data_IF_009287027171
#
_entry.id   IF_009287027171
#
_cell.length_a   1.000
_cell.length_b   1.000
_cell.length_c   1.000
_cell.angle_alpha   90.00
_cell.angle_beta   90.00
_cell.angle_gamma   90.00
#
_symmetry.space_group_name_H-M   'P 1'
#
loop_
_entity.id
_entity.type
_entity.pdbx_description
1 polymer ?
#
# COMPACT_ATOMS: atom_id res chain seq x y z
N UNK A 1 0.11 26.08 -5.65
CA UNK A 1 1.14 25.28 -6.26
C UNK A 1 0.41 23.68 -6.55
N UNK A 2 1.13 23.27 -7.94
CA UNK A 2 0.40 21.87 -7.94
C UNK A 2 2.11 21.01 -8.17
N UNK A 3 1.70 19.63 -8.02
CA UNK A 3 2.88 18.49 -7.76
C UNK A 3 2.58 17.13 -8.68
N UNK A 4 3.14 16.97 -9.56
CA UNK A 4 3.36 15.34 -10.05
C UNK A 4 4.83 15.02 -10.64
N UNK A 5 5.13 13.53 -10.33
CA UNK A 5 6.57 12.96 -10.20
C UNK A 5 5.82 12.16 -11.67
N UNK A 6 7.58 11.54 -12.14
CA UNK A 6 7.52 10.63 -12.85
C UNK A 6 8.69 9.89 -11.91
N UNK A 7 8.89 8.42 -12.85
CA UNK A 7 10.28 7.48 -11.89
C UNK A 7 11.34 7.94 -11.69
N UNK A 8 11.22 9.23 -12.37
CA UNK A 8 13.39 9.57 -12.59
C UNK A 8 12.94 11.42 -11.70
N UNK A 9 11.91 12.01 -11.75
CA UNK A 9 11.88 13.64 -11.51
C UNK A 9 10.16 13.97 -10.67
N UNK A 10 11.09 14.74 -9.78
CA UNK A 10 9.40 15.51 -9.52
C UNK A 10 9.87 16.92 -9.36
N UNK A 11 7.86 17.85 -9.91
CA UNK A 11 8.28 18.67 -10.47
C UNK A 11 7.06 19.71 -10.09
N UNK A 12 7.23 20.80 -9.92
CA UNK A 12 6.40 21.84 -9.29
C UNK A 12 6.26 23.02 -10.20
N UNK A 13 4.37 22.96 -10.41
CA UNK A 13 3.73 24.56 -11.60
C UNK A 13 3.06 25.23 -10.52
N UNK A 14 3.43 26.55 -10.96
CA UNK A 14 2.01 27.47 -10.16
C UNK A 14 0.87 27.11 -10.94
N UNK A 15 -0.13 27.08 -9.88
CA UNK A 15 -1.61 26.60 -10.10
C UNK A 15 -2.39 27.34 -10.10
N UNK A 16 -3.24 27.63 -10.86
CA UNK A 16 -4.52 28.67 -10.93
C UNK A 16 -5.54 27.89 -10.73
N UNK A 17 -6.35 27.55 -9.66
CA UNK A 17 -7.92 26.71 -9.53
C UNK A 17 -9.00 27.72 -9.78
N UNK A 18 -9.03 28.65 -10.32
CA UNK A 18 -9.87 29.73 -10.66
C UNK A 18 -10.10 29.56 -12.21
N UNK A 19 -8.72 29.54 -13.22
CA UNK A 19 -8.41 28.59 -15.00
C UNK A 19 -8.76 27.61 -14.52
N UNK A 20 -8.39 26.93 -13.92
CA UNK A 20 -7.92 25.07 -13.86
C UNK A 20 -6.44 24.86 -14.54
N UNK A 21 -5.50 25.69 -14.43
CA UNK A 21 -4.44 26.08 -15.29
C UNK A 21 -3.00 26.07 -14.75
N UNK A 22 -2.09 25.27 -15.02
CA UNK A 22 -1.03 25.66 -14.36
C UNK A 22 0.04 26.44 -15.20
N UNK A 23 1.07 26.82 -14.65
CA UNK A 23 2.25 27.60 -15.25
C UNK A 23 3.57 27.44 -14.74
N UNK A 24 4.45 27.97 -15.32
CA UNK A 24 5.87 28.38 -14.57
C UNK A 24 5.99 27.08 -14.15
N UNK A 25 6.56 25.83 -14.88
CA UNK A 25 6.99 24.60 -14.42
C UNK A 25 8.81 24.97 -14.31
N UNK A 26 8.39 24.18 -12.62
CA UNK A 26 9.87 24.53 -12.22
C UNK A 26 10.07 23.47 -11.31
N UNK A 27 11.69 22.99 -10.61
CA UNK A 27 11.93 22.31 -10.09
C UNK A 27 12.06 21.87 -8.61
N UNK A 28 10.75 22.35 -8.58
CA UNK A 28 10.19 22.29 -6.76
C UNK A 28 10.28 23.91 -6.04
N UNK A 29 9.56 24.88 -5.72
CA UNK A 29 9.46 26.02 -4.98
C UNK A 29 8.07 26.15 -3.78
N UNK A 30 7.79 25.96 -3.12
CA UNK A 30 6.90 26.18 -2.57
C UNK A 30 6.93 26.15 -0.69
N UNK A 31 7.06 27.41 0.19
CA UNK A 31 7.14 26.93 1.87
C UNK A 31 6.52 25.54 2.09
N UNK A 32 7.12 24.78 2.91
CA UNK A 32 6.58 23.29 3.79
C UNK A 32 7.72 22.45 3.04
N UNK A 33 7.08 21.29 3.39
CA UNK A 33 7.74 19.99 3.36
C UNK A 33 6.89 19.04 3.01
N UNK A 34 7.76 18.33 1.61
CA UNK A 34 6.84 17.57 0.40
C UNK A 34 7.79 16.19 0.80
N UNK A 35 7.30 15.65 1.07
CA UNK A 35 6.99 13.97 1.19
C UNK A 35 6.78 13.31 0.24
N UNK A 36 7.94 12.46 -0.21
CA UNK A 36 8.31 11.71 -1.59
C UNK A 36 8.41 10.20 -1.07
N UNK A 37 7.39 8.94 -1.62
CA UNK A 37 8.18 7.82 -1.49
C UNK A 37 8.50 7.30 -2.76
N UNK A 38 10.45 6.41 -2.63
CA UNK A 38 10.76 5.88 -3.89
C UNK A 38 10.96 4.40 -3.51
N UNK A 39 10.47 3.67 -4.34
CA UNK A 39 10.23 2.38 -4.37
C UNK A 39 11.41 1.34 -4.71
N UNK A 40 11.64 0.40 -4.49
CA UNK A 40 12.28 -0.66 -5.30
C UNK A 40 12.51 -0.89 -7.23
N UNK A 41 13.29 -1.63 -7.47
CA UNK A 41 13.80 -1.67 -8.41
C UNK A 41 13.40 -3.04 -8.87
N UNK A 42 12.88 -4.07 -7.96
CA UNK A 42 12.17 -5.11 -7.93
C UNK A 42 11.00 -5.40 -7.12
N UNK A 43 10.71 -7.22 -6.88
CA UNK A 43 10.22 -8.05 -6.30
C UNK A 43 11.03 -7.22 -5.41
N UNK A 44 12.08 -7.95 -5.12
CA UNK A 44 13.61 -8.47 -4.09
C UNK A 44 14.86 -7.41 -4.30
N UNK A 45 15.12 -6.84 -4.17
CA UNK A 45 15.85 -5.69 -4.19
C UNK A 45 16.94 -5.71 -3.32
N UNK A 46 18.48 -5.96 -3.77
CA UNK A 46 19.67 -5.75 -2.57
C UNK A 46 20.04 -4.54 -2.70
N UNK A 47 19.37 -3.75 -3.58
CA UNK A 47 20.21 -2.11 -3.22
C UNK A 47 19.53 -1.59 -1.67
N UNK A 48 18.18 -2.07 -1.63
CA UNK A 48 17.82 -1.61 -0.26
C UNK A 48 18.43 -2.03 1.00
N UNK A 49 19.15 -2.64 1.05
CA UNK A 49 20.05 -3.47 1.64
C UNK A 49 20.92 -2.44 2.24
N UNK A 50 21.11 -1.51 1.37
CA UNK A 50 22.27 -0.03 1.72
C UNK A 50 21.08 1.04 1.77
N UNK A 51 21.11 2.06 2.63
CA UNK A 51 20.23 3.17 2.89
C UNK A 51 20.33 4.34 1.48
N UNK A 52 21.94 4.12 1.28
CA UNK A 52 22.05 5.37 0.48
C UNK A 52 22.09 4.80 -1.10
N UNK A 53 21.49 3.74 -1.30
CA UNK A 53 20.69 3.46 -2.54
C UNK A 53 19.70 4.38 -2.98
N UNK A 54 19.11 4.53 -2.02
CA UNK A 54 17.78 5.42 -1.48
C UNK A 54 16.41 4.56 -2.21
N UNK A 55 16.92 3.56 -2.83
CA UNK A 55 15.80 2.23 -3.00
C UNK A 55 15.41 1.74 -1.58
N UNK A 56 13.65 1.73 -1.75
CA UNK A 56 12.77 1.09 -1.11
C UNK A 56 12.84 2.43 0.12
N UNK A 57 12.30 3.17 0.11
CA UNK A 57 12.49 4.60 1.80
C UNK A 57 11.57 5.51 1.25
N UNK A 58 11.05 6.17 2.20
CA UNK A 58 10.44 7.79 2.35
C UNK A 58 11.14 8.63 2.60
N UNK A 59 11.65 10.35 1.99
CA UNK A 59 12.23 11.07 2.53
C UNK A 59 11.07 12.25 2.52
N UNK A 60 11.18 13.20 2.90
CA UNK A 60 10.54 14.68 3.29
C UNK A 60 11.47 16.17 2.94
N UNK A 61 11.70 16.76 2.08
CA UNK A 61 12.04 17.85 1.08
C UNK A 61 12.04 19.04 1.71
N UNK A 62 12.50 19.70 2.21
CA UNK A 62 12.53 21.15 2.53
C UNK A 62 12.40 22.33 0.92
N UNK A 63 10.97 22.25 0.87
CA UNK A 63 11.07 23.53 -0.31
C UNK A 63 11.30 25.02 -0.21
N UNK A 64 11.01 25.68 1.19
CA UNK A 64 11.25 26.78 1.67
C UNK A 64 12.30 27.30 1.16
N UNK A 65 12.43 28.60 0.24
CA UNK A 65 13.20 29.61 -0.32
C UNK A 65 13.96 28.24 -1.12
N UNK A 66 13.80 27.31 -1.84
CA UNK A 66 14.51 27.10 -2.06
C UNK A 66 15.13 26.91 -4.15
N UNK A 67 16.61 26.84 -4.17
CA UNK A 67 16.59 27.34 -5.44
C UNK A 67 17.55 26.44 -6.56
N UNK A 68 17.59 25.00 -5.82
CA UNK A 68 18.21 24.42 -6.50
C UNK A 68 17.37 23.06 -6.51
N UNK A 69 18.34 22.07 -7.07
CA UNK A 69 17.14 20.60 -7.11
C UNK A 69 17.90 19.97 -6.18
N UNK A 70 17.61 18.71 -6.02
CA UNK A 70 17.71 17.63 -4.91
C UNK A 70 17.94 16.44 -6.02
N UNK A 71 18.83 15.66 -5.57
CA UNK A 71 18.88 14.46 -5.11
C UNK A 71 18.43 13.22 -4.57
N UNK A 72 17.02 12.92 -4.91
CA UNK A 72 16.88 12.02 -3.80
C UNK A 72 17.74 10.96 -3.12
N UNK A 73 18.73 10.42 -3.19
CA UNK A 73 19.57 9.51 -2.37
C UNK A 73 20.16 10.05 -1.58
N UNK A 74 20.97 11.29 -1.72
CA UNK A 74 22.06 11.86 -0.83
C UNK A 74 21.44 12.88 -0.03
N UNK A 75 19.83 13.64 -0.54
CA UNK A 75 19.24 14.68 0.45
C UNK A 75 18.08 14.12 0.88
N UNK A 76 17.70 15.06 1.45
CA UNK A 76 15.92 15.09 2.70
C UNK A 76 16.34 14.52 3.32
N UNK A 77 15.16 14.66 4.28
CA UNK A 77 15.58 13.87 5.88
C UNK A 77 14.80 12.64 5.45
N UNK A 78 15.73 11.83 6.00
CA UNK A 78 15.23 10.22 5.85
C UNK A 78 14.09 10.20 6.53
N UNK A 79 12.63 9.78 6.51
CA UNK A 79 11.35 9.19 7.25
C UNK A 79 11.44 8.11 7.63
N UNK A 80 11.94 7.07 6.63
CA UNK A 80 12.14 5.43 6.82
C UNK A 80 12.84 4.95 5.80
N UNK A 81 13.37 3.94 5.72
CA UNK A 81 14.06 2.72 4.52
C UNK A 81 13.86 1.29 5.23
N UNK A 82 13.92 0.53 4.07
CA UNK A 82 13.63 -1.13 4.25
C UNK A 82 11.79 -1.03 4.39
N UNK A 83 11.40 0.15 3.19
CA UNK A 83 10.17 -0.15 3.04
C UNK A 83 10.15 0.06 1.42
N UNK A 84 9.50 -0.98 0.69
CA UNK A 84 9.55 -1.33 -0.16
C UNK A 84 9.26 -0.23 -1.37
N UNK A 85 7.80 -0.05 -1.36
CA UNK A 85 7.21 0.61 -2.13
C UNK A 85 6.09 1.52 -2.01
N UNK A 86 6.27 2.28 -0.67
CA UNK A 86 5.02 2.80 0.41
C UNK A 86 4.27 3.50 -0.62
N UNK A 87 3.54 3.44 -1.58
CA UNK A 87 2.46 4.16 -2.26
C UNK A 87 1.83 5.33 -1.35
N UNK A 88 1.68 5.20 -0.57
CA UNK A 88 0.71 6.45 0.09
C UNK A 88 0.77 6.78 1.34
N UNK A 89 0.89 7.99 1.43
CA UNK A 89 1.35 8.82 2.50
C UNK A 89 0.73 9.80 3.10
N UNK A 90 0.67 9.87 4.38
CA UNK A 90 -0.58 11.21 5.39
C UNK A 90 -0.15 11.20 6.10
N UNK A 91 -0.41 12.69 6.34
CA UNK A 91 0.42 13.20 8.07
C UNK A 91 -1.33 12.99 8.64
N UNK A 92 -1.14 12.58 9.42
CA UNK A 92 -2.19 12.98 10.97
C UNK A 92 -2.68 14.20 11.58
N UNK A 93 -3.33 14.80 10.87
CA UNK A 93 -3.70 16.09 10.86
C UNK A 93 -4.04 17.24 12.54
N UNK A 94 -3.90 15.98 13.61
CA UNK A 94 -4.33 15.80 14.96
C UNK A 94 -2.60 15.91 15.72
N UNK A 95 -1.61 15.89 15.30
CA UNK A 95 -0.09 15.49 15.53
C UNK A 95 1.03 15.56 14.47
N UNK A 96 0.46 15.74 13.08
CA UNK A 96 1.95 16.05 12.42
C UNK A 96 2.68 14.86 12.23
N UNK A 97 2.07 13.09 12.44
CA UNK A 97 2.61 12.59 12.32
C UNK A 97 2.46 11.56 10.96
N UNK A 98 3.52 11.16 10.10
CA UNK A 98 3.87 10.56 8.82
C UNK A 98 2.89 9.25 8.79
N UNK A 99 2.27 8.53 8.23
CA UNK A 99 1.99 7.16 7.84
C UNK A 99 1.90 7.16 6.64
N UNK A 100 2.68 5.63 6.43
CA UNK A 100 2.14 5.16 5.29
C UNK A 100 2.14 3.88 5.80
N UNK A 101 1.37 3.27 4.67
CA UNK A 101 1.05 1.92 4.55
C UNK A 101 1.67 0.69 3.38
N UNK A 102 2.05 -0.23 3.37
CA UNK A 102 3.04 -1.48 2.91
C UNK A 102 2.52 -2.66 2.25
N UNK A 103 2.27 -3.42 0.90
CA UNK A 103 1.96 -4.19 0.78
C UNK A 103 2.64 -5.94 1.21
N UNK A 104 2.70 -6.43 0.66
CA UNK A 104 4.00 -7.86 1.40
C UNK A 104 3.50 -8.97 0.00
N UNK A 105 5.41 -9.61 -0.20
CA UNK A 105 5.56 -9.57 -1.49
C UNK A 105 4.88 -10.95 -2.31
N UNK A 106 5.28 -10.32 -3.89
CA UNK A 106 4.43 -11.85 -4.26
C UNK A 106 5.71 -12.77 -4.26
N UNK A 107 4.98 -14.01 -3.66
CA UNK A 107 5.45 -15.14 -4.74
C UNK A 107 7.01 -15.96 -2.73
N UNK A 108 6.76 -15.28 -1.88
CA UNK A 108 7.07 -15.38 -0.40
C UNK A 108 7.05 -17.37 0.48
N UNK A 109 8.33 -17.14 0.23
CA UNK A 109 9.12 -19.09 0.45
C UNK A 109 9.57 -18.65 2.39
N UNK A 110 9.25 -19.71 2.70
CA UNK A 110 10.13 -19.39 4.21
C UNK A 110 10.17 -21.37 4.47
N UNK A 111 11.55 -21.85 4.73
CA UNK A 111 12.07 -23.32 4.86
C UNK A 111 11.45 -24.34 3.81
N UNK A 112 11.41 -23.86 2.82
CA UNK A 112 10.99 -24.30 1.60
C UNK A 112 9.61 -24.38 1.22
N UNK A 113 8.87 -24.03 2.52
CA UNK A 113 7.19 -24.05 2.29
C UNK A 113 6.65 -22.35 1.76
N UNK A 114 5.92 -22.76 0.25
CA UNK A 114 5.42 -21.46 -0.20
C UNK A 114 3.81 -21.09 0.94
N UNK A 115 4.10 -19.77 1.46
CA UNK A 115 3.20 -19.09 2.13
C UNK A 115 2.70 -17.93 1.32
N UNK A 116 2.98 -17.50 0.13
CA UNK A 116 2.34 -16.29 -0.49
C UNK A 116 0.71 -15.86 -0.20
N UNK A 117 -0.15 -16.90 -0.16
CA UNK A 117 -1.51 -17.19 -0.32
C UNK A 117 -2.36 -16.52 0.90
N UNK A 118 -1.38 -16.65 2.20
CA UNK A 118 -1.69 -15.78 3.36
C UNK A 118 -0.57 -15.49 4.13
N UNK A 119 0.96 -15.15 3.57
CA UNK A 119 1.57 -14.18 4.17
C UNK A 119 2.57 -13.72 3.53
N UNK A 120 3.21 -13.00 3.13
CA UNK A 120 3.20 -11.80 4.56
C UNK A 120 1.97 -10.84 4.41
N UNK A 121 1.68 -9.82 5.31
CA UNK A 121 0.82 -9.17 6.06
C UNK A 121 1.23 -8.00 5.55
N UNK A 122 0.03 -6.82 5.07
CA UNK A 122 0.30 -5.45 4.43
C UNK A 122 0.50 -5.16 5.77
N UNK A 123 1.44 -3.64 5.71
CA UNK A 123 1.73 -3.09 7.01
C UNK A 123 0.94 -1.02 6.91
N UNK A 124 1.37 -0.91 8.21
CA UNK A 124 0.73 0.60 8.26
C UNK A 124 1.70 1.06 9.71
N UNK A 125 2.62 1.73 8.88
CA UNK A 125 3.57 2.06 9.00
C UNK A 125 4.02 3.54 9.48
N UNK A 126 4.39 4.18 10.63
CA UNK A 126 4.61 4.90 11.35
C UNK A 126 6.18 5.53 11.02
N UNK A 127 6.27 6.53 10.18
CA UNK A 127 7.31 7.19 9.44
C UNK A 127 7.58 8.54 10.68
N UNK A 128 7.49 8.47 11.79
CA UNK A 128 8.03 9.85 12.35
C UNK A 128 6.92 11.74 11.85
N UNK A 129 8.01 12.56 11.83
CA UNK A 129 6.99 13.60 11.68
C UNK A 129 8.29 14.75 10.93
N UNK A 130 7.58 15.32 10.13
CA UNK A 130 7.90 16.49 9.18
C UNK A 130 8.10 17.81 10.05
N UNK A 131 7.56 18.19 10.95
CA UNK A 131 7.36 19.25 12.32
C UNK A 131 8.63 19.50 12.93
N UNK A 132 9.31 18.34 12.49
CA UNK A 132 10.64 18.21 14.18
C UNK A 132 10.51 18.04 15.43
N UNK A 133 9.55 17.40 15.72
CA UNK A 133 8.84 16.31 16.87
C UNK A 133 9.87 15.33 16.59
N UNK A 134 11.02 14.61 17.71
CA UNK A 134 11.66 13.80 17.71
C UNK A 134 10.81 12.40 17.63
N UNK A 135 11.16 11.12 16.98
CA UNK A 135 10.61 9.95 16.91
C UNK A 135 11.57 9.12 16.51
N UNK A 136 11.44 8.01 17.59
CA UNK A 136 12.33 6.65 17.07
C UNK A 136 12.18 6.08 15.92
N UNK A 137 11.33 6.22 15.20
CA UNK A 137 10.83 5.66 14.09
C UNK A 137 11.49 6.16 12.56
N UNK A 138 11.56 7.56 13.15
CA UNK A 138 12.57 8.60 12.13
C UNK A 138 13.24 8.07 12.02
N UNK A 139 13.94 7.48 10.27
CA UNK A 139 14.61 7.18 9.87
C UNK A 139 15.32 5.60 10.00
N UNK A 140 14.50 4.66 10.34
CA UNK A 140 14.60 3.49 10.86
C UNK A 140 14.42 2.23 9.32
N UNK A 141 15.16 1.10 9.78
CA UNK A 141 14.67 0.46 8.42
C UNK A 141 13.19 -0.68 9.23
N UNK A 142 12.42 -0.87 8.08
CA UNK A 142 11.31 -1.31 8.71
C UNK A 142 11.10 -3.12 8.24
N UNK A 143 12.31 -3.36 7.70
CA UNK A 143 12.52 -4.77 7.59
C UNK A 143 12.49 -5.37 6.04
N UNK A 144 12.39 -4.15 4.91
CA UNK A 144 13.20 -4.61 3.61
C UNK A 144 14.87 -4.43 3.39
N UNK A 145 15.12 -5.48 3.25
CA UNK A 145 14.48 -6.66 2.46
C UNK A 145 15.19 -8.30 2.92
N UNK A 146 14.36 -8.33 4.38
CA UNK A 146 14.63 -9.01 5.00
C UNK A 146 13.45 -9.75 6.34
N UNK A 147 12.38 -8.90 6.48
CA UNK A 147 11.43 -8.88 7.27
C UNK A 147 10.46 -8.44 7.78
N UNK A 148 9.76 -9.22 7.27
CA UNK A 148 8.00 -8.83 7.19
C UNK A 148 6.97 -9.24 8.10
N UNK A 149 5.94 -9.17 8.33
CA UNK A 149 4.88 -8.98 9.23
C UNK A 149 4.38 -10.17 8.89
N UNK A 150 3.56 -10.97 9.67
CA UNK A 150 3.26 -12.35 9.58
C UNK A 150 1.84 -11.83 9.54
N UNK A 151 0.63 -12.23 8.98
CA UNK A 151 -0.56 -12.06 8.47
C UNK A 151 -1.25 -13.42 8.77
N UNK A 152 -1.15 -14.70 8.39
CA UNK A 152 -1.60 -15.61 8.80
C UNK A 152 -0.17 -16.93 9.62
N UNK A 153 0.21 -16.68 11.09
CA UNK A 153 1.17 -17.31 11.87
C UNK A 153 1.09 -18.59 11.46
N UNK A 154 0.15 -19.33 11.36
CA UNK A 154 -0.47 -20.89 11.97
C UNK A 154 0.12 -21.79 10.01
N UNK A 155 0.15 -21.35 9.39
CA UNK A 155 1.19 -21.53 8.13
C UNK A 155 3.04 -21.40 8.11
N UNK A 156 3.31 -20.61 8.62
CA UNK A 156 4.82 -19.97 8.69
C UNK A 156 5.27 -21.23 9.32
N UNK A 157 5.80 -21.87 8.74
CA UNK A 157 7.40 -22.95 9.45
C UNK A 157 7.76 -22.26 10.65
N UNK A 158 8.01 -22.78 11.60
CA UNK A 158 8.89 -22.44 12.99
C UNK A 158 8.48 -20.85 13.42
N UNK A 159 7.06 -21.18 13.66
CA UNK A 159 6.20 -19.67 14.41
C UNK A 159 5.45 -19.89 15.18
N UNK A 160 6.77 -20.59 16.34
CA UNK A 160 6.45 -20.93 17.79
C UNK A 160 6.71 -19.57 18.61
N UNK A 161 6.89 -18.22 17.93
CA UNK A 161 6.83 -17.23 18.83
C UNK A 161 6.25 -16.04 18.18
N UNK A 162 5.42 -16.49 16.83
CA UNK A 162 5.22 -15.18 15.48
C UNK A 162 3.23 -14.99 15.96
N UNK A 163 3.14 -13.76 16.24
CA UNK A 163 1.54 -13.58 16.07
C UNK A 163 1.32 -12.64 14.91
N UNK A 164 0.38 -11.78 14.61
CA UNK A 164 -0.13 -11.18 13.77
C UNK A 164 0.76 -10.15 14.03
N UNK A 165 1.18 -9.58 12.90
CA UNK A 165 2.09 -8.07 13.12
C UNK A 165 3.13 -8.43 13.71
N UNK A 166 4.13 -9.77 14.13
CA UNK A 166 5.22 -10.30 14.25
C UNK A 166 6.04 -10.15 12.62
N UNK A 167 7.24 -9.07 12.90
CA UNK A 167 7.78 -9.51 11.31
C UNK A 167 9.06 -11.05 11.52
N UNK A 168 8.92 -11.40 10.66
CA UNK A 168 9.80 -13.08 10.38
C UNK A 168 10.35 -12.67 9.29
N UNK A 169 11.68 -13.08 9.58
CA UNK A 169 12.89 -13.50 8.42
C UNK A 169 12.36 -14.67 7.66
N UNK A 170 13.13 -14.93 6.51
CA UNK A 170 12.62 -15.82 5.15
C UNK A 170 13.85 -16.51 4.95
N UNK A 171 13.75 -17.64 3.50
CA UNK A 171 14.61 -18.26 2.98
C UNK A 171 14.88 -17.29 2.30
N UNK A 172 16.23 -17.37 2.30
CA UNK A 172 17.81 -16.96 1.49
C UNK A 172 17.28 -17.65 -0.22
N UNK A 173 17.26 -16.89 -0.65
CA UNK A 173 16.47 -17.39 -2.45
C UNK A 173 17.56 -16.84 -3.48
N UNK A 174 17.31 -17.35 -5.02
CA UNK A 174 18.21 -16.80 -5.70
C UNK A 174 17.99 -15.14 -6.03
N UNK A 175 16.94 -14.62 -5.78
CA UNK A 175 16.65 -13.68 -6.69
C UNK A 175 16.90 -12.17 -5.32
N UNK A 176 17.71 -12.85 -4.40
CA UNK A 176 18.67 -12.16 -3.26
C UNK A 176 19.65 -12.64 -3.37
N UNK A 177 20.61 -12.93 -3.84
CA UNK A 177 22.01 -14.15 -4.04
C UNK A 177 21.91 -15.06 -2.72
N UNK A 178 20.90 -15.79 -2.35
CA UNK A 178 21.16 -16.07 -1.00
C UNK A 178 20.48 -15.34 0.03
N UNK A 179 19.52 -14.35 0.47
CA UNK A 179 19.14 -13.41 0.98
C UNK A 179 17.65 -13.19 0.84
N UNK A 180 16.48 -12.00 1.33
CA UNK A 180 15.42 -11.84 1.96
C UNK A 180 14.11 -11.10 1.93
N UNK A 181 13.93 -11.15 0.66
CA UNK A 181 12.49 -10.32 0.49
C UNK A 181 11.74 -8.88 -0.04
N UNK A 182 10.96 -8.11 -0.01
CA UNK A 182 9.04 -8.21 0.84
C UNK A 182 8.78 -6.88 0.36
N UNK A 183 7.45 -6.47 0.66
CA UNK A 183 6.84 -5.50 -0.92
C UNK A 183 6.01 -4.10 -0.10
N UNK A 184 4.64 -3.48 -0.91
CA UNK A 184 4.58 -2.12 -1.38
C UNK A 184 3.51 -1.08 -1.13
N UNK A 185 2.50 -0.18 -0.30
CA UNK A 185 1.21 0.21 -0.99
C UNK A 185 0.41 1.64 -0.21
N UNK A 186 -0.94 2.02 0.01
CA UNK A 186 -1.52 3.04 -0.06
C UNK A 186 -2.66 3.73 0.75
N UNK A 187 -2.55 4.77 1.35
CA UNK A 187 -3.30 4.93 2.43
C UNK A 187 -3.38 6.79 2.37
N UNK A 188 -4.69 7.39 3.36
CA UNK A 188 -5.02 8.47 3.44
C UNK A 188 -5.81 8.70 4.65
N UNK A 189 -6.21 10.02 5.52
CA UNK A 189 -6.77 10.58 6.55
C UNK A 189 -7.86 11.23 6.65
N UNK A 190 -8.57 11.53 7.24
CA UNK A 190 -9.97 12.28 7.10
C UNK A 190 -8.97 13.72 8.67
N UNK A 191 -10.28 14.89 8.06
CA UNK A 191 -9.77 15.88 8.56
C UNK A 191 -9.92 16.01 10.61
N UNK A 192 -10.41 15.08 11.09
CA UNK A 192 -10.52 14.77 12.31
C UNK A 192 -9.12 13.96 13.31
N UNK A 193 -8.57 13.34 12.17
CA UNK A 193 -7.16 12.45 12.55
C UNK A 193 -7.58 10.93 12.67
N UNK A 194 -9.33 10.39 13.06
CA UNK A 194 -9.74 9.73 13.87
C UNK A 194 -10.08 8.69 12.97
N UNK A 195 -9.93 8.93 11.62
CA UNK A 195 -10.08 7.58 10.65
C UNK A 195 -9.11 7.65 9.44
N UNK A 196 -8.32 6.54 9.56
CA UNK A 196 -7.74 6.40 8.06
C UNK A 196 -8.20 5.39 7.53
N UNK A 197 -8.05 5.93 6.04
CA UNK A 197 -8.83 5.46 4.91
C UNK A 197 -8.22 5.06 4.34
N UNK A 198 -8.37 3.43 3.33
CA UNK A 198 -7.16 2.57 2.79
C UNK A 198 -7.60 2.43 1.62
N UNK A 199 -7.19 2.03 0.52
CA UNK A 199 -7.36 1.69 -1.01
C UNK A 199 -6.49 0.25 -1.46
N UNK A 200 -7.64 -1.12 -1.32
CA UNK A 200 -6.92 -2.18 -1.43
C UNK A 200 -7.11 -2.14 -3.12
N UNK A 201 -6.27 -1.75 -3.42
CA UNK A 201 -6.31 -2.08 -5.28
C UNK A 201 -6.32 -3.47 -5.59
N UNK A 202 -6.15 -4.14 -4.73
CA UNK A 202 -6.87 -5.59 -5.09
C UNK A 202 -5.87 -7.05 -5.69
N UNK A 203 -5.53 -7.97 -4.79
CA UNK A 203 -4.12 -8.76 -5.66
C UNK A 203 -4.36 -9.31 -6.69
N UNK A 204 -3.30 -9.63 -7.44
CA UNK A 204 -3.22 -9.72 -8.89
C UNK A 204 -2.37 -10.85 -9.09
N UNK A 205 -1.90 -12.02 -7.79
CA UNK A 205 -1.57 -13.11 -8.07
C UNK A 205 -1.44 -14.02 -7.08
N UNK A 206 -2.74 -13.96 -6.31
CA UNK A 206 -3.48 -14.72 -5.38
C UNK A 206 -4.35 -15.60 -5.89
N UNK A 207 -4.75 -17.07 -4.96
CA UNK A 207 -5.59 -18.05 -5.88
C UNK A 207 -6.41 -17.47 -5.07
N UNK A 208 -7.07 -16.68 -4.51
CA UNK A 208 -8.26 -16.24 -3.59
C UNK A 208 -7.80 -14.67 -3.46
N UNK A 209 -8.49 -14.24 -4.85
CA UNK A 209 -8.44 -12.63 -4.96
C UNK A 209 -8.95 -11.53 -3.87
N UNK A 210 -8.14 -10.77 -3.11
CA UNK A 210 -8.23 -10.32 -1.88
C UNK A 210 -8.01 -8.77 -1.83
N UNK A 211 -8.98 -7.77 -1.08
CA UNK A 211 -8.48 -6.41 -1.54
C UNK A 211 -9.89 -5.81 -2.29
N UNK A 212 -9.38 -5.42 -3.64
CA UNK A 212 -10.61 -4.46 -4.32
C UNK A 212 -11.49 -3.76 -3.37
N UNK A 213 -11.22 -2.94 -2.84
CA UNK A 213 -11.80 -2.22 -1.73
C UNK A 213 -10.91 -1.30 -1.30
N UNK A 214 -12.53 -0.02 -0.28
CA UNK A 214 -12.21 1.03 0.06
C UNK A 214 -12.37 0.72 1.58
N UNK A 215 -11.75 0.85 3.09
CA UNK A 215 -11.91 0.62 3.89
C UNK A 215 -11.31 1.62 4.82
N UNK A 216 -11.71 1.61 6.40
CA UNK A 216 -11.88 2.58 7.01
C UNK A 216 -11.04 2.03 8.77
N UNK A 217 -9.36 2.26 8.83
CA UNK A 217 -9.14 2.43 10.20
C UNK A 217 -9.22 2.92 11.27
N UNK A 218 -9.63 2.70 12.22
CA UNK A 218 -10.09 3.53 13.43
C UNK A 218 -8.50 4.10 14.11
N UNK A 219 -8.60 5.26 14.60
CA UNK A 219 -7.69 5.90 15.26
C UNK A 219 -7.76 6.96 16.41
N UNK A 220 -6.98 7.29 17.32
CA UNK A 220 -7.08 7.79 18.46
C UNK A 220 -6.85 9.22 18.28
N UNK A 221 -7.44 9.96 19.21
CA UNK A 221 -7.24 11.48 19.30
C UNK A 221 -5.62 11.85 19.20
N UNK A 222 -4.58 11.02 20.21
CA UNK A 222 -3.24 10.93 20.39
C UNK A 222 -2.40 10.49 18.50
N UNK A 223 -3.09 10.26 17.83
CA UNK A 223 -2.47 9.95 16.27
C UNK A 223 -2.55 8.29 16.24
N UNK A 224 -2.34 7.52 17.35
CA UNK A 224 -2.48 6.25 16.91
C UNK A 224 -3.63 5.34 16.70
N UNK A 225 -3.32 4.12 16.37
CA UNK A 225 -4.44 2.94 15.74
C UNK A 225 -5.60 2.49 16.95
N UNK A 226 -6.50 2.50 16.88
CA UNK A 226 -7.12 1.75 18.49
C UNK A 226 -7.07 0.77 18.63
N UNK A 227 -6.79 -0.37 17.16
CA UNK A 227 -7.13 -1.86 17.34
C UNK A 227 -5.69 -1.76 17.46
N UNK A 228 -5.19 -3.18 18.48
CA UNK A 228 -3.85 -3.43 18.39
C UNK A 228 -3.43 -4.19 17.46
N UNK A 229 -1.78 -4.05 17.14
CA UNK A 229 -0.87 -4.44 16.61
C UNK A 229 -1.48 -6.29 15.92
N UNK A 230 -1.85 -6.76 16.51
CA UNK A 230 -2.32 -8.08 16.50
C UNK A 230 -3.22 -8.45 15.26
N UNK A 231 -4.29 -7.18 15.14
CA UNK A 231 -5.73 -7.47 14.82
C UNK A 231 -5.45 -7.79 13.31
N UNK A 232 -6.80 -8.69 13.29
CA UNK A 232 -6.85 -9.05 11.98
C UNK A 232 -8.31 -8.54 11.18
N UNK A 233 -8.87 -7.25 11.94
CA UNK A 233 -9.99 -7.00 11.81
C UNK A 233 -10.06 -4.90 12.23
N UNK A 234 -8.76 -4.53 11.97
CA UNK A 234 -8.33 -3.07 12.20
C UNK A 234 -9.14 -2.13 11.12
N UNK A 235 -8.91 -3.02 9.97
CA UNK A 235 -9.43 -2.07 8.59
C UNK A 235 -11.06 -2.92 8.63
N UNK A 236 -11.90 -1.92 8.46
CA UNK A 236 -13.64 -2.14 8.12
C UNK A 236 -13.75 -1.50 7.11
N UNK A 237 -14.35 -2.75 6.01
CA UNK A 237 -14.65 -2.24 4.79
C UNK A 237 -15.44 -1.79 4.62
N UNK A 238 -16.06 -0.53 3.69
CA UNK A 238 -17.09 0.17 3.46
C UNK A 238 -17.19 0.47 2.09
N UNK A 239 -16.65 0.08 0.81
CA UNK A 239 -16.87 -0.20 -0.35
C UNK A 239 -16.02 -0.76 -1.05
N UNK A 240 -16.84 -1.78 -2.01
CA UNK A 240 -15.62 -2.74 -2.26
C UNK A 240 -16.74 -3.78 -3.66
N UNK A 241 -16.64 -4.42 -4.38
CA UNK A 241 -16.66 -5.47 -5.56
C UNK A 241 -17.52 -6.38 -4.88
N UNK A 242 -18.65 -6.89 -5.11
CA UNK A 242 -20.10 -7.74 -4.46
C UNK A 242 -19.29 -9.52 -4.50
N UNK A 243 -18.47 -9.59 -5.62
CA UNK A 243 -17.87 -10.73 -5.33
C UNK A 243 -16.46 -10.81 -5.93
N UNK A 244 -15.21 -11.32 -5.43
CA UNK A 244 -13.50 -11.20 -5.33
C UNK A 244 -13.23 -12.14 -6.78
N UNK A 245 -14.10 -13.28 -7.01
CA UNK A 245 -13.41 -14.62 -7.73
C UNK A 245 -13.54 -14.11 -9.36
N UNK A 246 -13.68 -12.75 -9.88
CA UNK A 246 -14.36 -12.54 -10.99
C UNK A 246 -12.81 -11.42 -11.26
N UNK A 247 -12.05 -10.85 -10.32
CA UNK A 247 -11.28 -9.75 -9.95
C UNK A 247 -9.55 -10.52 -10.40
N UNK A 248 -8.85 -9.82 -11.64
CA UNK A 248 -9.05 -8.13 -11.31
C UNK A 248 -9.73 -7.92 -12.36
N UNK A 249 -10.57 -8.94 -13.60
CA UNK A 249 -10.69 -8.66 -14.89
C UNK A 249 -12.21 -7.94 -15.01
N UNK A 250 -13.04 -7.91 -13.81
CA UNK A 250 -14.55 -7.66 -13.86
C UNK A 250 -14.83 -6.78 -12.64
N UNK A 251 -14.12 -6.10 -12.18
CA UNK A 251 -13.61 -5.49 -11.12
C UNK A 251 -13.35 -4.16 -11.11
N UNK A 252 -13.88 -2.99 -10.03
CA UNK A 252 -12.95 -1.73 -10.07
C UNK A 252 -11.76 -1.58 -8.94
N UNK A 253 -10.80 -1.36 -9.55
CA UNK A 253 -9.64 -1.11 -8.71
C UNK A 253 -9.53 -0.34 -8.13
N UNK A 254 -9.31 0.60 -6.68
CA UNK A 254 -9.31 1.73 -6.09
C UNK A 254 -7.88 1.89 -5.82
N UNK A 255 -7.59 2.94 -6.72
CA UNK A 255 -5.78 3.45 -6.60
C UNK A 255 -5.97 4.86 -5.52
N UNK A 256 -6.23 6.35 -5.96
CA UNK A 256 -6.21 7.46 -5.17
C UNK A 256 -7.56 8.03 -4.94
N UNK A 257 -7.43 8.67 -3.60
CA UNK A 257 -9.02 9.50 -3.27
C UNK A 257 -8.09 10.81 -2.16
N UNK A 258 -9.45 11.40 -2.69
CA UNK A 258 -9.25 12.83 -2.31
C UNK A 258 -10.45 12.95 -1.47
N UNK A 259 -10.32 13.89 0.12
CA UNK A 259 -11.39 14.01 0.82
C UNK A 259 -11.86 15.49 0.60
N UNK A 260 -13.38 16.03 0.84
CA UNK A 260 -13.88 17.32 0.49
C UNK A 260 -13.72 17.26 2.00
N UNK A 261 -13.90 19.05 2.64
CA UNK A 261 -14.38 19.63 4.18
C UNK A 261 -15.75 19.40 4.19
N UNK A 262 -16.70 18.45 3.43
CA UNK A 262 -18.00 18.01 4.29
C UNK A 262 -17.93 16.02 4.32
N UNK A 263 -16.26 15.26 4.43
CA UNK A 263 -16.26 14.10 4.76
C UNK A 263 -16.54 13.34 3.30
N UNK A 264 -16.55 13.50 1.85
CA UNK A 264 -16.91 13.09 0.80
C UNK A 264 -15.61 12.69 0.36
N UNK A 265 -16.32 11.23 0.10
CA UNK A 265 -14.32 10.18 -0.98
C UNK A 265 -14.88 10.59 -2.16
N UNK A 266 -13.67 10.98 -2.92
CA UNK A 266 -14.13 10.69 -4.60
C UNK A 266 -12.64 9.80 -4.54
N UNK A 267 -13.11 8.91 -5.41
CA UNK A 267 -12.33 7.87 -5.21
C UNK A 267 -12.00 7.48 -6.80
N UNK A 268 -10.87 7.11 -7.16
CA UNK A 268 -10.45 6.58 -8.14
C UNK A 268 -10.47 4.97 -8.85
N UNK A 269 -10.49 4.45 -9.67
CA UNK A 269 -9.83 3.09 -10.33
C UNK A 269 -9.17 3.42 -11.73
N UNK A 270 -7.78 2.62 -11.90
CA UNK A 270 -7.13 3.14 -12.81
C UNK A 270 -7.73 1.96 -13.95
N UNK A 271 -7.96 0.54 -13.58
CA UNK A 271 -8.31 -0.21 -14.10
C UNK A 271 -9.66 0.13 -15.13
N UNK A 272 -10.68 0.57 -14.42
CA UNK A 272 -11.96 0.97 -15.61
C UNK A 272 -11.94 2.13 -15.86
N UNK A 273 -10.92 3.18 -15.20
CA UNK A 273 -11.04 5.00 -15.57
C UNK A 273 -11.98 5.43 -15.11
N UNK A 274 -12.75 5.31 -14.24
CA UNK A 274 -14.03 5.73 -13.09
C UNK A 274 -13.24 6.51 -12.17
N UNK A 275 -14.44 7.89 -11.84
CA UNK A 275 -14.34 8.02 -10.29
C UNK A 275 -15.14 7.84 -10.15
N UNK A 276 -15.55 7.34 -8.64
CA UNK A 276 -16.80 7.30 -7.82
C UNK A 276 -16.74 8.38 -6.59
N UNK A 277 -17.95 8.46 -6.29
CA UNK A 277 -18.32 9.51 -5.58
C UNK A 277 -18.78 8.79 -4.32
N UNK A 278 -18.10 8.18 -2.86
CA UNK A 278 -18.62 7.56 -1.69
C UNK A 278 -19.05 9.05 -1.14
N UNK A 279 -20.12 8.48 -0.29
CA UNK A 279 -20.92 9.58 0.64
C UNK A 279 -21.27 8.80 2.26
N UNK A 280 -20.96 9.57 2.89
CA UNK A 280 -22.09 9.01 4.38
C UNK A 280 -23.87 8.71 3.43
N UNK A 281 -24.95 7.24 4.32
CA UNK A 281 -26.11 7.76 3.93
C UNK A 281 -26.00 8.02 5.67
N UNK A 282 -27.02 9.48 5.11
CA UNK A 282 -27.19 10.04 6.54
C UNK A 282 -28.78 8.97 7.02
N UNK A 283 -29.10 8.57 6.44
CA UNK A 283 -30.46 7.74 6.84
C UNK A 283 -30.11 6.11 7.65
N UNK A 284 -28.51 6.20 6.96
CA UNK A 284 -28.53 4.50 7.84
C UNK A 284 -27.96 5.03 8.97
N UNK A 285 -28.75 4.61 9.96
CA UNK A 285 -28.63 4.25 11.34
C UNK A 285 -28.36 2.88 11.84
N UNK A 286 -27.13 2.95 11.76
CA UNK A 286 -26.82 1.42 11.35
C UNK A 286 -24.72 1.38 11.96
N UNK A 287 -24.43 0.74 12.95
CA UNK A 287 -23.18 0.21 13.39
C UNK A 287 -22.52 -0.78 12.51
N UNK A 288 -21.21 -0.88 11.94
CA UNK A 288 -20.83 -1.57 10.65
C UNK A 288 -20.96 -3.13 11.21
N UNK A 289 -21.90 -3.99 10.48
CA UNK A 289 -21.54 -5.73 10.64
C UNK A 289 -20.21 -6.33 10.47
N UNK A 290 -19.92 -6.04 10.67
CA UNK A 290 -18.54 -7.31 10.55
C UNK A 290 -19.26 -8.13 9.63
N UNK A 291 -18.21 -8.41 8.35
CA UNK A 291 -18.64 -9.29 7.12
C UNK A 291 -18.12 -10.96 8.12
N UNK A 292 -19.49 -11.67 8.24
CA UNK A 292 -19.27 -13.00 8.64
C UNK A 292 -19.01 -13.32 7.63
N UNK A 293 -17.64 -14.74 7.84
CA UNK A 293 -17.10 -15.87 6.81
C UNK A 293 -18.38 -16.44 6.76
N UNK A 294 -19.04 -16.97 5.33
CA UNK A 294 -19.59 -17.88 5.32
C UNK A 294 -18.87 -19.03 5.02
N UNK A 295 -18.87 -19.96 6.60
CA UNK A 295 -18.38 -21.51 6.77
C UNK A 295 -19.48 -22.21 5.51
N UNK A 296 -19.27 -22.67 4.62
CA UNK A 296 -19.88 -23.62 3.87
C UNK A 296 -19.88 -25.37 4.55
N UNK A 297 -21.01 -25.32 5.24
CA UNK A 297 -21.31 -26.72 5.79
C UNK A 297 -22.53 -27.77 4.56
N UNK A 298 -21.12 -28.27 3.68
CA UNK A 298 -21.35 -29.17 2.64
C UNK A 298 -22.44 -30.63 3.09
N UNK A 299 -23.67 -30.65 3.03
CA UNK A 299 -24.31 -31.72 2.93
C UNK A 299 -23.78 -33.21 2.40
N UNK A 300 -24.08 -34.20 2.66
CA UNK A 300 -23.62 -35.26 1.57
C UNK A 300 -24.54 -35.99 0.25
N UNK A 301 -23.75 -35.91 -0.33
CA UNK A 301 -25.10 -36.97 -1.73
C UNK A 301 -24.09 -37.77 -2.57
N UNK A 302 -23.99 -38.52 -3.00
CA UNK A 302 -23.17 -39.82 -3.56
C UNK A 302 -23.82 -40.09 -5.19
N UNK A 303 -23.01 -40.59 -5.83
CA UNK A 303 -23.07 -41.27 -7.04
C UNK A 303 -23.83 -40.73 -7.93
N UNK A 304 -22.88 -40.55 -9.67
CA UNK A 304 -23.13 -41.26 -10.72
C UNK A 304 -22.17 -41.02 -11.67
N UNK A 305 -21.49 -42.00 -12.36
CA UNK A 305 -20.30 -41.96 -13.74
C UNK A 305 -21.15 -41.23 -15.02
N UNK A 306 -20.69 -40.88 -15.89
CA UNK A 306 -20.52 -40.71 -16.99
C UNK A 306 -19.50 -40.77 -17.88
N UNK A 307 -18.53 -41.09 -18.90
CA UNK A 307 -17.82 -40.53 -19.52
C UNK A 307 -18.33 -40.18 -21.17
N UNK A 308 -17.17 -38.99 -21.42
CA UNK A 308 -17.31 -38.88 -22.87
C UNK A 308 -15.78 -38.34 -22.92
N UNK A 309 -15.05 -38.87 -24.21
CA UNK A 309 -13.94 -38.14 -24.48
C UNK A 309 -14.13 -37.29 -25.18
N UNK A 310 -12.87 -36.01 -25.60
CA UNK A 310 -12.69 -34.98 -26.17
C UNK A 310 -11.23 -35.08 -26.93
N UNK A 311 -11.21 -34.94 -28.01
CA UNK A 311 -9.51 -34.72 -28.05
C UNK A 311 -9.54 -33.21 -28.86
N UNK A 312 -8.14 -32.69 -27.97
CA UNK A 312 -7.45 -31.65 -27.97
C UNK A 312 -7.16 -30.83 -29.17
N UNK A 313 -6.77 -29.15 -29.50
CA UNK A 313 -6.34 -28.61 -30.37
C UNK A 313 -5.41 -27.99 -29.26
N UNK A 314 -3.97 -28.10 -29.78
CA UNK A 314 -3.31 -27.29 -29.16
C UNK A 314 -2.55 -26.01 -29.30
N UNK A 315 -3.01 -25.09 -29.18
CA UNK A 315 -2.87 -23.72 -30.01
C UNK A 315 -1.75 -23.23 -29.17
N UNK A 316 -0.26 -22.87 -29.47
CA UNK A 316 0.89 -22.67 -29.22
C UNK A 316 1.06 -21.03 -28.93
N UNK A 317 0.84 -20.16 -28.00
CA UNK A 317 0.41 -18.88 -27.61
C UNK A 317 1.41 -18.77 -26.99
N UNK A 318 2.91 -18.34 -27.17
CA UNK A 318 4.11 -18.39 -26.57
C UNK A 318 4.05 -16.58 -25.88
N UNK A 319 3.09 -16.23 -25.23
CA UNK A 319 2.99 -14.82 -24.85
C UNK A 319 4.05 -14.44 -23.51
N UNK A 320 5.06 -13.73 -24.15
CA UNK A 320 5.82 -13.43 -22.96
C UNK A 320 5.39 -12.57 -22.74
N UNK A 321 4.86 -12.35 -21.02
CA UNK A 321 4.39 -11.57 -20.00
C UNK A 321 5.78 -10.54 -19.87
N UNK A 322 5.71 -9.47 -20.34
CA UNK A 322 6.47 -8.31 -20.19
C UNK A 322 5.95 -8.01 -18.59
N UNK A 323 6.74 -8.12 -17.56
CA UNK A 323 6.90 -7.57 -16.22
C UNK A 323 7.10 -6.04 -15.97
N UNK A 324 6.03 -5.48 -16.14
CA UNK A 324 5.79 -3.59 -15.90
C UNK A 324 6.12 -3.64 -14.57
N UNK A 325 7.10 -2.88 -14.34
CA UNK A 325 7.62 -2.83 -12.69
C UNK A 325 7.17 -0.66 -12.67
N UNK A 326 5.73 -1.12 -12.31
CA UNK A 326 4.96 -0.26 -12.02
C UNK A 326 5.36 1.07 -10.99
N UNK A 327 6.58 1.82 -11.21
CA UNK A 327 7.20 2.92 -10.63
C UNK A 327 6.14 4.18 -10.52
N UNK A 328 5.27 4.15 -9.43
CA UNK A 328 4.43 5.10 -9.08
C UNK A 328 4.47 5.64 -7.85
N UNK A 329 5.90 6.70 -8.44
CA UNK A 329 6.00 8.03 -7.09
C UNK A 329 4.62 9.01 -6.64
N UNK A 330 4.21 8.95 -5.73
CA UNK A 330 3.27 9.85 -5.41
C UNK A 330 3.90 11.07 -4.67
N UNK A 331 3.29 12.45 -4.62
CA UNK A 331 4.49 13.40 -3.68
C UNK A 331 3.12 13.95 -2.84
N UNK A 332 2.90 14.89 -1.62
CA UNK A 332 2.17 15.21 -1.29
C UNK A 332 3.20 16.21 -0.52
N UNK A 333 2.21 17.53 -0.61
CA UNK A 333 2.88 18.60 -0.07
C UNK A 333 1.86 18.94 1.24
N UNK A 334 2.25 19.60 2.85
CA UNK A 334 1.71 19.92 3.77
C UNK A 334 2.13 21.36 3.79
N UNK A 335 0.96 22.36 4.49
CA UNK A 335 1.24 23.47 4.08
C UNK A 335 1.32 24.41 6.03
#
# INVERSE_FOLDING_TARGET
MLYASNTNETYGWQYDSSAISVSNQQTLSAPGMLVISFGSLSNLDLSATNVDSGTASVKAFNLTNRTNTYTYQTDGLLLGWGLRNEVGLAEHPGTGGIWGVENSADQITRHGVDVHATNPGEELNFLGYVNGTESKQEGSNFGYPWCFSAWNPSILPDNGQIEVGTQFAIDASSDLDNQNKTDAFYIKFNDTGRQAWVTFHGSWNSPDPVGYKLSVVSFTDSGEPVDAITSKTAAVDIFGNANNSVCPNDCFRPVAMALDSRGRIFLSSDATGEIYLVTRDESAAGTPTASASSSTSSPSSASSSKTSAGVGMSSNYSSSVLILSWLSILAFIYM
#
